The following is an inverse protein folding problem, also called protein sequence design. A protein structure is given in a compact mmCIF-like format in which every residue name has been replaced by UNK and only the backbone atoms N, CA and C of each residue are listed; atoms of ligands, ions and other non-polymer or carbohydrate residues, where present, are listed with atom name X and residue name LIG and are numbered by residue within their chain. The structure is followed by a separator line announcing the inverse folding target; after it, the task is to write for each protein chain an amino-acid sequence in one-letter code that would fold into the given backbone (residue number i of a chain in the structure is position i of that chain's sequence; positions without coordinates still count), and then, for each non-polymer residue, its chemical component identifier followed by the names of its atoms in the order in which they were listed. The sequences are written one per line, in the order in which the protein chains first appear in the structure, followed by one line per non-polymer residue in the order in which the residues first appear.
data_IF_180338617038
#
_entry.id   IF_180338617038
#
_cell.length_a   1.000
_cell.length_b   1.000
_cell.length_c   1.000
_cell.angle_alpha   90.00
_cell.angle_beta   90.00
_cell.angle_gamma   90.00
#
_symmetry.space_group_name_H-M   'P 1'
#
loop_
_entity.id
_entity.type
_entity.pdbx_description
1 polymer ?
#
# COMPACT_ATOMS: atom_id res chain seq x y z
N UNK A 1 -6.65 77.75 -13.65
CA UNK A 1 -5.19 77.30 -13.55
C UNK A 1 -5.61 75.43 -13.41
N UNK A 2 -5.00 74.68 -14.56
CA UNK A 2 -4.97 73.79 -14.55
C UNK A 2 -4.83 72.77 -13.47
N UNK A 3 -5.33 72.19 -12.61
CA UNK A 3 -4.49 70.97 -12.02
C UNK A 3 -4.62 69.65 -12.82
N UNK A 4 -3.33 68.93 -13.18
CA UNK A 4 -2.94 67.73 -13.37
C UNK A 4 -3.61 66.34 -12.52
N UNK A 5 -4.78 65.83 -12.72
CA UNK A 5 -4.63 64.08 -12.02
C UNK A 5 -3.81 63.71 -12.88
N UNK A 6 -2.50 62.83 -12.25
CA UNK A 6 -1.65 61.76 -12.31
C UNK A 6 -2.50 60.71 -12.21
N UNK A 7 -2.70 59.56 -13.31
CA UNK A 7 -3.28 58.37 -12.97
C UNK A 7 -2.00 57.67 -12.33
N UNK A 8 -2.49 56.94 -11.38
CA UNK A 8 -1.81 55.79 -10.78
C UNK A 8 -2.46 54.58 -10.80
N UNK A 9 -1.34 54.03 -12.00
CA UNK A 9 -2.10 52.58 -12.20
C UNK A 9 -1.39 51.70 -11.64
N UNK A 10 -2.29 51.43 -10.30
CA UNK A 10 -1.68 50.19 -9.33
C UNK A 10 -1.99 48.76 -9.94
N UNK A 11 -1.00 48.06 -10.47
CA UNK A 11 -0.91 47.04 -11.11
C UNK A 11 -0.66 46.07 -10.07
N UNK A 12 -2.45 45.64 -9.67
CA UNK A 12 -2.29 44.53 -9.52
C UNK A 12 -1.71 43.12 -9.27
N UNK A 13 -0.47 42.89 -9.31
CA UNK A 13 0.06 41.66 -9.91
C UNK A 13 -0.90 40.60 -8.29
N UNK A 14 -1.93 39.74 -9.44
CA UNK A 14 -2.60 38.77 -9.03
C UNK A 14 -1.02 37.83 -9.09
N UNK A 15 -0.80 37.04 -7.69
CA UNK A 15 0.35 36.41 -6.92
C UNK A 15 -0.89 35.17 -7.21
N UNK A 16 -1.29 34.30 -8.19
CA UNK A 16 -1.73 33.01 -8.28
C UNK A 16 -0.72 32.17 -7.37
N UNK A 17 -1.38 32.03 -6.40
CA UNK A 17 -0.45 31.03 -5.17
C UNK A 17 -0.75 29.75 -5.98
N UNK A 18 -0.29 29.39 -6.71
CA UNK A 18 -0.31 27.85 -7.00
C UNK A 18 -0.48 26.79 -6.14
N UNK A 19 -1.88 26.19 -5.24
CA UNK A 19 -1.74 25.31 -4.19
C UNK A 19 -0.43 24.32 -4.69
N UNK A 20 0.33 24.78 -4.11
CA UNK A 20 1.93 23.32 -4.37
C UNK A 20 0.94 22.29 -3.48
N UNK A 21 0.33 21.63 -4.36
CA UNK A 21 -0.24 19.67 -4.28
C UNK A 21 1.02 18.94 -3.79
N UNK A 22 1.05 19.32 -2.34
CA UNK A 22 2.89 18.30 -1.90
C UNK A 22 2.59 16.87 -2.51
N UNK A 23 4.10 16.25 -3.24
CA UNK A 23 3.70 15.18 -4.41
C UNK A 23 3.63 13.74 -2.87
N UNK A 24 3.39 12.87 -2.98
CA UNK A 24 3.08 12.23 -2.00
C UNK A 24 4.51 11.74 -1.36
N UNK A 25 4.30 11.37 0.25
CA UNK A 25 5.97 11.00 0.49
C UNK A 25 5.62 9.53 0.67
N UNK A 26 6.89 8.88 0.83
CA UNK A 26 6.74 7.38 1.13
C UNK A 26 7.79 6.86 2.27
N UNK A 27 7.05 6.76 3.28
CA UNK A 27 7.34 5.80 4.67
C UNK A 27 7.80 4.24 3.95
N UNK A 28 9.14 3.71 3.93
CA UNK A 28 9.85 2.61 3.96
C UNK A 28 9.71 1.77 5.27
N UNK A 29 9.48 0.56 5.57
CA UNK A 29 10.25 -0.63 6.91
C UNK A 29 11.40 0.55 6.98
N UNK A 30 11.91 0.64 8.06
CA UNK A 30 12.63 1.05 9.12
C UNK A 30 13.11 2.07 8.87
N UNK A 31 12.83 2.95 7.60
CA UNK A 31 12.90 4.60 7.82
C UNK A 31 12.18 5.67 8.59
N UNK A 32 12.34 6.95 8.20
CA UNK A 32 11.34 8.15 8.77
C UNK A 32 11.68 8.72 7.83
N UNK A 33 10.07 9.24 8.21
CA UNK A 33 9.62 10.58 6.82
C UNK A 33 9.59 11.78 7.99
N UNK A 34 10.31 12.78 8.08
CA UNK A 34 9.84 14.03 8.30
C UNK A 34 8.68 15.46 7.59
N UNK A 35 7.37 15.36 7.90
CA UNK A 35 6.55 16.32 6.85
C UNK A 35 5.98 17.56 8.13
N UNK A 36 5.98 18.36 7.72
CA UNK A 36 5.17 19.86 8.22
C UNK A 36 5.46 19.67 9.53
N UNK A 37 6.45 19.16 10.48
CA UNK A 37 6.31 19.25 11.60
C UNK A 37 6.57 18.02 12.59
N UNK A 38 5.99 16.83 11.66
CA UNK A 38 6.32 15.60 12.39
C UNK A 38 7.22 14.50 11.29
N UNK A 39 7.50 13.74 12.72
CA UNK A 39 8.37 12.71 11.60
C UNK A 39 7.17 11.23 11.60
N UNK A 40 7.37 10.84 10.80
CA UNK A 40 6.81 9.02 10.65
C UNK A 40 7.30 7.81 10.51
N UNK A 41 7.46 6.78 11.88
CA UNK A 41 8.35 5.79 11.24
C UNK A 41 7.59 4.51 12.35
N UNK A 42 8.13 3.64 12.37
CA UNK A 42 7.85 2.38 12.90
C UNK A 42 6.84 1.54 12.25
N UNK A 43 7.24 2.10 10.66
CA UNK A 43 6.09 0.86 9.66
C UNK A 43 6.32 -0.64 9.64
N UNK A 44 5.29 -1.05 10.44
CA UNK A 44 4.84 -2.57 10.32
C UNK A 44 3.30 -2.95 9.42
N UNK A 45 3.42 -4.17 9.64
CA UNK A 45 2.00 -4.77 8.99
C UNK A 45 1.82 -5.58 8.18
N UNK A 46 0.69 -6.42 7.57
CA UNK A 46 0.68 -7.23 7.00
C UNK A 46 -0.89 -7.10 5.66
N UNK A 47 -0.46 -7.12 4.51
CA UNK A 47 -1.88 -7.38 3.59
C UNK A 47 -2.03 -9.28 3.53
N UNK A 48 -3.20 -9.63 3.99
CA UNK A 48 -3.71 -11.12 4.13
C UNK A 48 -5.35 -11.13 2.72
N UNK A 49 -4.22 -11.99 1.88
CA UNK A 49 -5.31 -11.94 0.74
C UNK A 49 -5.59 -13.26 0.95
N UNK A 50 -6.92 -13.49 1.00
CA UNK A 50 -7.99 -14.83 1.16
C UNK A 50 -8.75 -14.50 -0.33
N UNK A 51 -8.60 -16.04 -0.53
CA UNK A 51 -9.35 -16.78 -2.13
C UNK A 51 -10.63 -16.72 -2.17
N UNK A 52 -11.51 -15.97 -2.88
CA UNK A 52 -12.44 -16.37 -2.94
C UNK A 52 -13.09 -17.72 -3.15
N UNK A 53 -14.83 -18.29 -3.00
CA UNK A 53 -14.70 -19.71 -2.80
C UNK A 53 -14.80 -20.13 -4.15
N UNK A 54 -15.30 -19.26 -5.17
CA UNK A 54 -15.08 -19.42 -6.70
C UNK A 54 -13.75 -19.60 -7.27
N UNK A 55 -12.86 -19.18 -6.80
CA UNK A 55 -11.60 -19.44 -6.97
C UNK A 55 -10.89 -20.33 -6.82
N UNK A 56 -11.12 -20.65 -5.04
CA UNK A 56 -10.78 -22.09 -4.84
C UNK A 56 -11.74 -23.28 -5.41
N UNK A 57 -12.69 -23.21 -5.88
CA UNK A 57 -13.76 -24.17 -7.04
C UNK A 57 -12.43 -24.52 -8.08
N UNK A 58 -12.21 -23.22 -9.19
CA UNK A 58 -11.54 -22.95 -10.18
C UNK A 58 -9.94 -24.03 -10.08
N UNK A 59 -9.32 -23.45 -8.61
CA UNK A 59 -8.13 -24.35 -8.15
C UNK A 59 -8.20 -25.80 -7.67
N UNK A 60 -9.50 -25.86 -7.67
CA UNK A 60 -9.60 -27.49 -7.07
C UNK A 60 -10.51 -28.37 -8.67
N UNK A 61 -10.70 -27.32 -9.20
CA UNK A 61 -11.15 -28.15 -10.63
C UNK A 61 -9.77 -28.71 -11.24
N UNK A 62 -8.85 -27.70 -11.53
CA UNK A 62 -7.61 -27.60 -11.91
C UNK A 62 -6.45 -28.04 -11.45
N UNK A 63 -6.66 -29.25 -10.71
CA UNK A 63 -5.44 -29.54 -9.51
C UNK A 63 -4.24 -28.40 -9.25
N UNK A 64 -4.52 -27.19 -8.85
CA UNK A 64 -3.80 -26.24 -8.76
C UNK A 64 -3.35 -25.81 -7.48
N UNK A 65 -2.04 -26.39 -7.47
CA UNK A 65 -1.29 -26.38 -6.05
C UNK A 65 -1.01 -25.17 -5.82
N UNK A 66 -0.55 -24.65 -4.34
CA UNK A 66 -0.32 -23.23 -3.86
C UNK A 66 0.74 -23.50 -2.73
N UNK A 67 1.36 -22.84 -2.90
CA UNK A 67 2.63 -22.54 -1.21
C UNK A 67 2.92 -20.86 -1.76
N UNK A 68 4.25 -20.79 -0.21
CA UNK A 68 4.32 -19.10 -0.65
C UNK A 68 5.54 -18.94 -1.10
N UNK A 69 5.62 -17.80 -1.55
CA UNK A 69 7.09 -17.30 -1.65
C UNK A 69 7.44 -15.97 -0.86
N UNK A 70 8.40 -16.24 -0.23
CA UNK A 70 9.02 -15.76 0.93
C UNK A 70 8.75 -13.96 0.83
N UNK A 71 8.91 -13.12 1.65
CA UNK A 71 8.40 -13.70 3.08
C UNK A 71 7.16 -13.93 3.48
N UNK A 72 6.33 -13.77 2.72
CA UNK A 72 5.14 -14.13 2.55
C UNK A 72 5.01 -15.68 3.57
N UNK A 73 3.57 -15.63 4.17
CA UNK A 73 2.99 -16.95 4.48
C UNK A 73 1.72 -17.81 3.97
N UNK A 74 1.53 -18.88 3.19
CA UNK A 74 0.74 -18.99 2.80
C UNK A 74 -0.20 -20.20 3.76
N UNK A 75 -1.32 -19.96 4.06
CA UNK A 75 -2.40 -21.04 5.01
C UNK A 75 -3.47 -21.73 4.11
N UNK A 76 -3.40 -22.84 4.06
CA UNK A 76 -4.27 -23.81 3.09
C UNK A 76 -4.80 -24.64 3.99
N UNK A 77 -6.22 -24.95 4.12
CA UNK A 77 -7.19 -25.98 4.94
C UNK A 77 -7.70 -26.80 3.33
N UNK A 78 -7.88 -28.09 3.66
CA UNK A 78 -8.18 -28.77 3.27
C UNK A 78 -8.67 -30.36 3.73
N UNK A 79 -9.82 -30.67 2.47
CA UNK A 79 -10.70 -31.53 3.23
C UNK A 79 -10.29 -32.82 3.09
N UNK A 80 -10.62 -34.00 3.38
CA UNK A 80 -10.15 -35.58 3.31
C UNK A 80 -9.47 -35.70 2.40
N UNK A 81 -10.59 -35.20 1.47
CA UNK A 81 -10.31 -35.43 -0.19
C UNK A 81 -8.75 -34.93 -0.98
N UNK A 82 -8.05 -34.14 -0.45
CA UNK A 82 -7.10 -33.27 -0.62
C UNK A 82 -7.22 -31.87 -1.39
N UNK A 83 -8.67 -31.74 -1.85
CA UNK A 83 -9.45 -30.54 -2.17
C UNK A 83 -9.61 -29.52 -1.18
N UNK A 84 -8.98 -27.89 -1.52
CA UNK A 84 -9.55 -26.60 -0.50
C UNK A 84 -10.24 -26.90 -0.16
N UNK A 85 -10.41 -26.32 1.00
CA UNK A 85 -11.57 -25.38 1.63
C UNK A 85 -11.46 -24.10 1.89
N UNK A 86 -10.41 -23.89 1.97
CA UNK A 86 -9.46 -22.66 2.31
C UNK A 86 -8.06 -22.40 1.86
N UNK A 87 -8.11 -20.76 1.25
CA UNK A 87 -6.17 -20.17 1.16
C UNK A 87 -6.46 -19.22 1.48
N UNK A 88 -5.43 -18.62 1.96
CA UNK A 88 -4.40 -17.14 2.30
C UNK A 88 -3.37 -17.05 2.16
N UNK A 89 -3.01 -16.10 1.58
CA UNK A 89 -1.35 -15.69 1.18
C UNK A 89 -1.33 -14.00 2.52
N UNK A 90 -0.46 -14.24 3.27
CA UNK A 90 -0.51 -13.06 4.07
C UNK A 90 1.29 -12.59 3.88
N UNK A 91 1.55 -10.89 3.31
CA UNK A 91 2.58 -10.69 2.97
C UNK A 91 2.54 -9.25 3.87
N UNK A 92 4.08 -9.65 4.45
CA UNK A 92 4.68 -8.25 5.34
C UNK A 92 4.35 -6.82 4.60
N UNK A 93 3.66 -5.69 4.65
CA UNK A 93 3.75 -4.46 4.64
C UNK A 93 5.41 -3.96 4.10
N UNK A 94 5.80 -3.41 2.99
CA UNK A 94 7.06 -2.57 2.70
C UNK A 94 7.40 -1.07 2.71
N UNK A 95 5.87 -0.79 2.28
CA UNK A 95 6.00 0.91 2.05
C UNK A 95 4.58 0.99 2.37
N UNK A 96 4.51 2.67 2.68
CA UNK A 96 3.16 3.08 2.55
C UNK A 96 3.42 4.45 1.83
N UNK A 97 2.90 4.80 0.74
CA UNK A 97 2.83 6.59 0.27
C UNK A 97 1.37 6.92 0.72
N UNK A 98 1.86 8.63 0.85
CA UNK A 98 0.61 8.85 1.37
C UNK A 98 0.61 10.36 1.66
N UNK A 99 -0.56 11.50 1.59
CA UNK A 99 -0.28 12.86 2.24
C UNK A 99 -0.14 12.65 3.33
N UNK A 100 0.90 13.40 3.84
CA UNK A 100 1.43 13.29 5.14
C UNK A 100 1.62 15.43 5.42
N UNK A 101 0.27 15.74 5.66
CA UNK A 101 -0.08 16.79 5.97
C UNK A 101 -0.03 17.52 7.17
N UNK A 102 0.41 16.71 8.27
CA UNK A 102 0.58 16.83 9.73
C UNK A 102 -0.56 16.77 10.62
N UNK A 103 -1.64 17.09 9.91
CA UNK A 103 -3.15 17.21 10.96
C UNK A 103 -3.35 15.43 10.75
N UNK A 104 -3.34 14.97 9.11
CA UNK A 104 -3.57 14.03 8.83
C UNK A 104 -3.09 13.49 8.09
N UNK A 105 -3.04 11.75 8.10
CA UNK A 105 -1.95 11.22 7.36
C UNK A 105 -3.43 10.76 6.24
N UNK A 106 -3.40 10.67 5.57
CA UNK A 106 -3.84 9.62 3.92
C UNK A 106 -3.67 8.67 3.25
N UNK A 107 -3.83 7.74 3.40
CA UNK A 107 -3.16 6.47 2.52
C UNK A 107 -3.48 6.50 1.71
N UNK A 108 -2.23 6.77 0.40
CA UNK A 108 -2.95 6.71 -1.40
C UNK A 108 -2.47 5.41 -1.87
N UNK A 109 -1.72 4.40 -0.89
CA UNK A 109 -0.36 3.58 -1.83
C UNK A 109 -0.02 2.57 -0.75
N UNK A 110 -0.31 0.94 -0.93
CA UNK A 110 0.71 0.54 0.11
C UNK A 110 1.77 -0.53 -0.57
N UNK A 111 2.52 -0.66 -0.25
CA UNK A 111 3.51 -2.43 -0.92
C UNK A 111 3.24 -3.18 -0.05
N UNK A 112 3.65 -4.23 -0.20
CA UNK A 112 4.18 -5.81 0.42
C UNK A 112 5.03 -6.32 -0.32
N UNK A 113 5.80 -7.31 0.30
CA UNK A 113 7.22 -8.15 -0.39
C UNK A 113 6.66 -9.80 0.16
N UNK A 114 6.89 -10.84 -1.11
CA UNK A 114 6.38 -12.34 -1.07
C UNK A 114 4.94 -12.30 -1.83
N UNK A 115 4.46 -13.60 -1.88
CA UNK A 115 3.52 -13.58 -1.97
C UNK A 115 2.62 -15.47 -2.20
N UNK A 116 2.10 -16.00 -3.40
CA UNK A 116 2.03 -16.90 -3.48
C UNK A 116 2.08 -17.52 -5.16
N UNK A 117 2.64 -18.80 -4.88
CA UNK A 117 2.98 -19.62 -5.91
C UNK A 117 2.02 -20.35 -6.38
N UNK A 118 1.00 -20.43 -7.82
CA UNK A 118 0.40 -21.54 -7.93
C UNK A 118 1.70 -22.36 -8.97
N UNK A 119 1.16 -24.04 -8.87
CA UNK A 119 1.63 -24.63 -9.62
C UNK A 119 0.92 -25.93 -10.27
N UNK A 120 0.42 -26.04 -11.10
CA UNK A 120 -0.45 -26.69 -12.20
C UNK A 120 0.26 -28.34 -13.26
N UNK A 121 -0.18 -29.29 -12.84
CA UNK A 121 0.64 -30.43 -13.25
C UNK A 121 -0.14 -30.43 -14.88
N UNK A 122 0.38 -31.06 -15.25
CA UNK A 122 -0.40 -31.03 -17.15
C UNK A 122 -1.64 -32.49 -16.98
N UNK A 123 -2.99 -31.90 -17.32
CA UNK A 123 -3.99 -32.51 -17.00
C UNK A 123 -4.52 -32.00 -18.26
N UNK A 124 -6.18 -32.93 -18.01
CA UNK A 124 -7.10 -32.35 -18.71
C UNK A 124 -7.27 -30.90 -18.77
N UNK A 125 -7.68 -30.30 -17.48
CA UNK A 125 -7.20 -28.26 -17.56
C UNK A 125 -6.54 -27.88 -18.16
N UNK A 126 -5.24 -28.00 -17.93
CA UNK A 126 -3.69 -27.69 -18.45
C UNK A 126 -2.70 -28.53 -19.03
N UNK A 127 -2.79 -27.92 -20.64
CA UNK A 127 -2.36 -28.86 -21.87
C UNK A 127 -0.53 -29.40 -21.44
N UNK A 128 0.03 -28.31 -20.97
CA UNK A 128 1.44 -28.62 -20.63
C UNK A 128 1.79 -28.81 -18.65
N UNK A 129 0.74 -28.19 -18.02
CA UNK A 129 0.77 -27.61 -16.81
C UNK A 129 1.61 -26.12 -16.41
N UNK A 130 1.96 -25.72 -15.84
CA UNK A 130 2.68 -24.69 -15.60
C UNK A 130 2.93 -24.24 -14.02
N UNK A 131 3.46 -22.47 -14.13
CA UNK A 131 3.31 -21.94 -12.99
C UNK A 131 3.10 -20.06 -12.85
N UNK A 132 2.68 -19.68 -11.78
CA UNK A 132 2.52 -18.59 -11.77
C UNK A 132 2.72 -17.78 -10.18
N UNK A 133 3.60 -17.58 -10.55
CA UNK A 133 3.36 -16.64 -8.77
C UNK A 133 3.22 -15.15 -8.71
N UNK A 134 2.51 -14.77 -8.01
CA UNK A 134 1.56 -13.38 -7.59
C UNK A 134 2.44 -13.13 -6.68
N UNK A 135 3.03 -11.81 -6.46
CA UNK A 135 4.30 -11.74 -5.46
C UNK A 135 4.02 -9.51 -5.48
N UNK A 136 4.53 -9.10 -4.48
CA UNK A 136 4.92 -7.57 -3.80
C UNK A 136 3.23 -7.31 -4.70
N UNK A 137 2.48 -7.28 -4.20
CA UNK A 137 1.43 -6.33 -4.41
C UNK A 137 1.55 -5.11 -3.90
N UNK A 138 1.25 -4.09 -4.62
CA UNK A 138 1.11 -2.43 -4.52
C UNK A 138 -0.71 -2.22 -5.06
N UNK A 139 -1.03 -2.00 -3.89
CA UNK A 139 -2.27 -1.80 -3.66
C UNK A 139 -2.49 0.16 -3.57
N UNK A 140 -3.15 0.50 -4.99
CA UNK A 140 -3.44 1.69 -5.03
C UNK A 140 -5.01 2.35 -5.04
N UNK A 141 -4.76 3.26 -4.00
CA UNK A 141 -6.14 3.36 -3.50
C UNK A 141 -6.95 4.55 -4.12
N UNK A 142 -6.09 5.27 -4.75
CA UNK A 142 -6.14 6.39 -5.84
C UNK A 142 -7.03 6.00 -7.00
N UNK A 143 -6.81 5.27 -7.16
CA UNK A 143 -6.93 4.93 -8.73
C UNK A 143 -7.67 3.29 -8.45
N UNK A 144 -7.69 3.02 -7.47
CA UNK A 144 -8.70 1.49 -6.87
C UNK A 144 -8.27 0.53 -7.88
N UNK A 145 -6.92 0.03 -7.57
CA UNK A 145 -6.18 -0.92 -8.14
C UNK A 145 -5.11 -1.61 -7.81
N UNK A 146 -4.50 -3.02 -7.68
CA UNK A 146 -3.85 -3.58 -7.07
C UNK A 146 -3.04 -3.78 -8.18
N UNK A 147 -1.99 -3.37 -8.46
CA UNK A 147 -0.50 -4.19 -8.85
C UNK A 147 0.44 -5.33 -8.35
N UNK A 148 0.89 -6.14 -9.07
CA UNK A 148 1.97 -6.83 -8.48
C UNK A 148 3.06 -7.37 -9.54
N UNK A 149 3.91 -8.20 -8.94
CA UNK A 149 4.98 -8.89 -9.68
C UNK A 149 4.27 -10.16 -10.04
N UNK A 150 4.24 -10.36 -11.18
CA UNK A 150 3.89 -11.59 -11.92
C UNK A 150 5.59 -12.52 -12.52
N UNK A 151 5.34 -13.95 -11.91
CA UNK A 151 6.48 -14.43 -12.75
C UNK A 151 5.76 -15.99 -13.41
N UNK A 152 5.77 -15.82 -14.57
CA UNK A 152 5.04 -17.29 -15.75
C UNK A 152 6.27 -17.88 -16.00
N UNK A 153 5.24 -19.44 -16.15
CA UNK A 153 6.00 -19.94 -17.08
C UNK A 153 5.53 -19.78 -18.62
N UNK A 154 5.84 -20.88 -19.26
CA UNK A 154 5.24 -21.00 -20.51
C UNK A 154 5.55 -19.96 -21.45
N UNK A 155 6.51 -19.28 -21.24
CA UNK A 155 7.27 -18.00 -22.19
C UNK A 155 6.74 -17.13 -21.27
N UNK A 156 6.13 -16.84 -20.42
CA UNK A 156 5.57 -15.38 -19.53
C UNK A 156 6.72 -14.78 -18.94
N UNK A 157 7.33 -15.10 -18.48
CA UNK A 157 8.81 -14.80 -17.29
C UNK A 157 8.62 -13.67 -16.20
N UNK A 158 8.97 -12.79 -16.25
CA UNK A 158 9.25 -11.62 -15.01
C UNK A 158 7.86 -10.72 -15.48
N UNK A 159 6.81 -10.48 -14.96
CA UNK A 159 6.34 -8.69 -15.46
C UNK A 159 6.14 -8.19 -14.17
N UNK A 160 6.94 -7.14 -13.87
CA UNK A 160 7.18 -6.09 -12.91
C UNK A 160 5.90 -5.06 -12.71
N UNK A 161 5.06 -4.57 -11.14
CA UNK A 161 3.80 -3.74 -12.04
C UNK A 161 2.90 -3.27 -12.60
N UNK A 162 2.71 -4.87 -12.80
CA UNK A 162 1.38 -5.43 -13.48
C UNK A 162 0.27 -5.38 -12.92
N UNK A 163 -0.46 -4.25 -13.79
CA UNK A 163 -2.36 -4.18 -13.26
C UNK A 163 -2.90 -5.63 -12.87
N UNK A 164 -3.33 -5.87 -11.97
CA UNK A 164 -3.75 -6.90 -11.70
C UNK A 164 -5.61 -7.18 -11.62
N UNK A 165 -5.40 -6.27 -10.17
CA UNK A 165 -7.18 -6.22 -9.96
C UNK A 165 -7.39 -4.53 -9.98
N UNK A 166 -8.45 -4.95 -10.88
CA UNK A 166 -9.49 -3.68 -9.88
C UNK A 166 -10.45 -3.90 -8.53
N UNK A 167 -10.51 -3.07 -7.43
CA UNK A 167 -10.75 -3.00 -6.54
C UNK A 167 -12.41 -2.43 -6.24
N UNK A 168 -13.83 -3.14 -5.90
CA UNK A 168 -14.98 -3.00 -5.79
C UNK A 168 -15.35 -2.16 -5.13
N UNK A 169 -14.76 -2.61 -3.67
CA UNK A 169 -14.89 -1.43 -2.22
C UNK A 169 -13.80 -1.89 -1.38
N UNK A 170 -13.81 -0.50 -0.62
CA UNK A 170 -12.96 -0.39 0.46
C UNK A 170 -13.21 -0.31 1.60
N UNK A 171 -13.68 -0.91 2.31
CA UNK A 171 -13.95 -0.54 3.83
C UNK A 171 -12.81 -0.51 4.89
N UNK A 172 -13.56 0.60 5.71
CA UNK A 172 -12.10 0.53 6.70
C UNK A 172 -11.94 2.14 6.50
N UNK A 173 -11.16 2.95 7.52
CA UNK A 173 -10.57 4.55 7.35
C UNK A 173 -9.52 4.16 6.54
N UNK A 174 -9.06 5.02 5.26
CA UNK A 174 -7.91 5.25 4.56
C UNK A 174 -7.38 6.75 5.00
N UNK A 175 -7.99 7.26 5.79
CA UNK A 175 -7.07 8.80 6.35
C UNK A 175 -7.36 8.92 7.76
N UNK A 176 -6.43 9.29 8.40
CA UNK A 176 -6.22 8.99 10.24
C UNK A 176 -5.63 10.48 10.23
N UNK A 177 -7.00 11.04 11.52
CA UNK A 177 -6.19 12.39 12.49
C UNK A 177 -5.18 12.24 13.57
N UNK A 178 -4.28 12.44 13.23
CA UNK A 178 -2.95 12.68 14.07
C UNK A 178 -2.87 14.30 15.09
N UNK A 179 -4.06 15.13 15.27
CA UNK A 179 -4.24 16.09 15.79
C UNK A 179 -3.33 16.79 16.63
N UNK A 180 -1.98 17.30 16.65
CA UNK A 180 -0.55 17.31 17.51
C UNK A 180 0.04 16.09 18.29
N UNK A 181 -0.36 15.23 18.44
CA UNK A 181 -0.33 14.19 19.51
C UNK A 181 1.04 12.94 18.77
N UNK A 182 2.07 13.03 19.89
CA UNK A 182 2.88 11.77 19.51
C UNK A 182 1.85 10.50 19.50
N UNK A 183 1.67 9.63 18.99
CA UNK A 183 0.52 8.73 18.49
C UNK A 183 1.07 7.16 17.51
N UNK A 184 0.50 5.92 17.90
CA UNK A 184 0.82 4.74 16.90
C UNK A 184 -0.14 4.43 16.32
N UNK A 185 -0.58 5.11 14.86
CA UNK A 185 -2.35 4.75 14.33
C UNK A 185 -2.37 3.49 14.02
N UNK A 186 -2.95 2.77 13.83
CA UNK A 186 -3.50 1.49 13.28
C UNK A 186 -4.65 2.22 12.14
N UNK A 187 -4.64 1.29 11.31
CA UNK A 187 -5.09 0.94 9.89
C UNK A 187 -5.76 -0.32 10.00
N UNK A 188 -6.81 -0.94 9.69
CA UNK A 188 -7.56 -1.99 9.29
C UNK A 188 -8.08 -1.83 8.36
N UNK A 189 -8.38 -1.96 7.02
CA UNK A 189 -8.87 -2.16 6.10
C UNK A 189 -9.22 -3.34 5.01
N UNK A 190 -10.50 -3.75 4.79
CA UNK A 190 -10.91 -4.53 3.66
C UNK A 190 -10.98 -4.47 2.39
N UNK A 191 -10.21 -4.77 1.29
CA UNK A 191 -10.47 -4.56 -0.13
C UNK A 191 -11.13 -5.67 -0.32
N UNK A 192 -12.19 -5.72 -1.28
CA UNK A 192 -13.06 -6.30 -1.89
C UNK A 192 -13.65 -6.51 -3.20
N UNK A 193 -14.44 -7.13 -4.02
CA UNK A 193 -14.65 -7.29 -5.67
C UNK A 193 -13.58 -7.39 -6.24
N UNK A 194 -12.86 -8.08 -5.81
CA UNK A 194 -11.06 -7.91 -6.95
C UNK A 194 -11.38 -8.65 -7.87
N UNK A 195 -11.44 -8.28 -8.90
CA UNK A 195 -11.93 -8.35 -10.32
C UNK A 195 -10.82 -8.24 -11.02
N UNK A 196 -9.86 -9.49 -11.92
CA UNK A 196 -8.98 -9.87 -12.69
C UNK A 196 -9.12 -8.59 -14.19
N UNK A 197 -8.01 -7.95 -14.07
CA UNK A 197 -7.84 -7.60 -15.82
C UNK A 197 -7.79 -8.71 -16.83
N UNK A 198 -8.28 -7.91 -18.24
CA UNK A 198 -8.12 -8.98 -19.19
C UNK A 198 -6.52 -9.40 -19.55
N UNK A 199 -5.82 -8.35 -19.15
CA UNK A 199 -4.56 -8.45 -19.78
C UNK A 199 -3.60 -9.46 -18.80
N UNK A 200 -3.95 -9.20 -17.35
CA UNK A 200 -3.31 -10.20 -16.17
C UNK A 200 -4.19 -11.68 -16.58
N UNK A 201 -5.40 -11.80 -17.07
CA UNK A 201 -5.71 -13.24 -17.20
C UNK A 201 -5.63 -13.69 -18.09
N UNK A 202 -5.09 -13.12 -19.40
CA UNK A 202 -4.60 -13.65 -20.47
C UNK A 202 -3.13 -14.06 -19.72
N UNK A 203 -2.25 -13.81 -19.04
CA UNK A 203 -0.71 -13.99 -18.10
C UNK A 203 -0.84 -15.25 -17.79
N UNK A 204 -1.85 -15.17 -17.08
CA UNK A 204 -2.07 -16.60 -16.08
C UNK A 204 -2.65 -17.70 -16.72
N UNK A 205 -3.47 -17.31 -17.83
CA UNK A 205 -4.00 -18.76 -18.80
C UNK A 205 -2.64 -19.42 -19.45
N UNK A 206 -1.81 -18.47 -19.81
CA UNK A 206 -0.08 -18.67 -20.73
C UNK A 206 0.63 -19.48 -19.57
N UNK A 207 0.62 -18.62 -18.23
CA UNK A 207 1.52 -18.86 -17.28
C UNK A 207 1.30 -20.93 -16.77
N UNK A 208 -0.07 -20.77 -16.91
CA UNK A 208 -0.35 -22.39 -16.10
C UNK A 208 -0.37 -23.19 -17.20
N UNK A 209 -0.46 -23.02 -18.14
CA UNK A 209 -0.57 -23.73 -19.59
C UNK A 209 -2.71 -24.09 -19.81
N UNK A 210 -3.54 -23.46 -20.08
CA UNK A 210 -4.55 -23.78 -19.47
C UNK A 210 -5.41 -24.15 -21.01
N UNK A 211 -6.15 -24.86 -21.09
CA UNK A 211 -7.45 -25.43 -22.17
C UNK A 211 -8.09 -24.69 -21.95
N UNK A 212 -8.70 -24.80 -22.85
CA UNK A 212 -10.21 -23.72 -23.14
C UNK A 212 -11.30 -23.86 -22.17
N UNK A 213 -11.24 -25.53 -21.43
CA UNK A 213 -12.20 -25.85 -20.25
C UNK A 213 -11.31 -24.91 -19.22
N UNK A 214 -10.19 -24.84 -18.86
CA UNK A 214 -9.77 -24.32 -17.73
C UNK A 214 -9.70 -22.60 -17.75
N UNK A 215 -9.43 -22.42 -19.18
CA UNK A 215 -10.20 -21.27 -19.19
C UNK A 215 -11.65 -20.55 -19.14
N UNK A 216 -12.10 -21.26 -19.59
CA UNK A 216 -14.05 -20.87 -18.90
C UNK A 216 -13.83 -21.10 -17.62
N UNK A 217 -13.65 -22.29 -17.23
CA UNK A 217 -13.69 -22.13 -15.40
C UNK A 217 -13.17 -21.06 -15.14
N UNK A 218 -11.78 -20.69 -15.04
CA UNK A 218 -11.26 -19.17 -14.67
C UNK A 218 -12.12 -18.11 -14.68
N UNK A 219 -12.56 -18.03 -15.96
CA UNK A 219 -13.48 -16.94 -16.37
C UNK A 219 -14.96 -16.82 -15.82
N UNK A 220 -15.12 -17.71 -14.99
CA UNK A 220 -16.53 -17.62 -13.86
C UNK A 220 -16.10 -16.87 -12.98
N UNK A 221 -14.60 -16.90 -12.04
CA UNK A 221 -14.20 -16.56 -11.46
C UNK A 221 -14.44 -14.63 -11.39
N UNK A 222 -15.78 -13.99 -11.10
CA UNK A 222 -15.86 -12.84 -11.09
C UNK A 222 -15.37 -11.55 -9.68
N UNK A 223 -15.08 -12.91 -8.47
CA UNK A 223 -14.50 -11.88 -7.73
C UNK A 223 -12.68 -12.75 -7.20
N UNK A 224 -12.04 -12.72 -6.71
CA UNK A 224 -11.10 -13.30 -6.51
C UNK A 224 -10.56 -13.25 -4.72
N UNK A 225 -11.15 -12.75 -4.51
CA UNK A 225 -10.88 -12.81 -2.78
C UNK A 225 -10.96 -11.24 -2.26
N UNK A 226 -10.57 -11.42 -0.93
CA UNK A 226 -10.41 -10.08 -0.20
C UNK A 226 -8.97 -10.25 0.45
N UNK A 227 -8.62 -8.99 0.69
CA UNK A 227 -7.57 -8.44 0.83
C UNK A 227 -7.87 -7.64 2.45
N UNK A 228 -7.51 -8.57 3.09
CA UNK A 228 -7.35 -7.87 4.73
C UNK A 228 -6.56 -7.30 4.82
N UNK A 229 -6.12 -5.67 5.18
CA UNK A 229 -4.71 -4.79 5.62
C UNK A 229 -4.84 -4.80 6.79
N UNK A 230 -3.57 -4.53 7.63
CA UNK A 230 -3.39 -4.14 9.18
C UNK A 230 -2.44 -3.18 8.56
N UNK A 231 -2.23 -2.04 8.94
CA UNK A 231 -0.74 -1.21 8.67
C UNK A 231 -1.16 -0.48 10.16
N UNK A 232 0.55 -0.24 10.58
CA UNK A 232 0.71 0.36 12.03
C UNK A 232 1.97 1.25 11.19
N UNK A 233 1.91 2.40 11.84
CA UNK A 233 2.64 3.44 11.63
C UNK A 233 2.77 4.28 13.23
N UNK A 234 4.09 4.93 13.76
CA UNK A 234 4.32 5.91 14.74
C UNK A 234 4.41 7.36 14.14
N UNK A 235 3.74 8.07 14.54
CA UNK A 235 3.78 10.02 14.27
C UNK A 235 4.34 10.38 15.69
N UNK A 236 4.83 11.31 15.53
CA UNK A 236 5.77 12.30 16.97
C UNK A 236 6.40 13.63 16.17
N UNK A 237 5.64 14.90 17.27
CA UNK A 237 6.25 16.02 16.83
C UNK A 237 7.21 16.35 16.83
N UNK A 238 7.69 16.97 15.61
CA UNK A 238 9.63 17.50 15.73
C UNK A 238 9.24 18.68 16.39
N UNK A 239 10.04 18.71 16.85
CA UNK A 239 10.25 20.20 18.07
C UNK A 239 10.69 21.51 17.07
N UNK A 240 10.27 22.40 16.70
CA UNK A 240 10.65 23.37 16.16
C UNK A 240 12.32 23.45 16.71
N UNK A 241 13.30 24.02 15.30
CA UNK A 241 14.55 24.38 16.10
C UNK A 241 15.00 25.85 17.05
N UNK A 242 13.89 26.27 17.30
CA UNK A 242 13.73 27.73 17.88
C UNK A 242 13.50 27.12 19.16
N UNK A 243 12.76 25.81 19.64
CA UNK A 243 12.28 25.70 20.86
C UNK A 243 13.31 25.44 21.27
N UNK A 244 14.83 24.41 20.77
CA UNK A 244 15.58 24.13 21.32
C UNK A 244 16.44 25.39 21.44
N UNK A 245 16.61 26.60 20.43
CA UNK A 245 17.14 27.86 20.71
C UNK A 245 16.72 28.20 22.26
N UNK A 246 15.16 28.80 22.64
CA UNK A 246 14.75 28.94 23.58
C UNK A 246 14.94 28.60 24.96
N UNK A 247 15.08 27.16 25.05
CA UNK A 247 15.39 26.58 26.16
C UNK A 247 17.28 26.22 26.01
N UNK A 248 17.78 26.46 24.97
CA UNK A 248 19.02 27.10 25.27
C UNK A 248 19.21 28.19 26.16
N UNK A 249 18.52 29.09 25.48
CA UNK A 249 18.65 30.75 25.91
C UNK A 249 18.23 30.56 27.51
N UNK A 250 16.82 30.10 27.39
CA UNK A 250 16.49 30.20 29.17
C UNK A 250 17.65 29.48 30.25
N UNK A 251 17.83 28.55 29.77
CA UNK A 251 19.16 27.74 30.67
C UNK A 251 20.44 28.79 30.73
N UNK A 252 20.66 29.64 29.66
CA UNK A 252 21.98 30.27 30.20
C UNK A 252 21.74 31.53 30.75
N UNK A 253 20.20 32.34 30.28
CA UNK A 253 19.75 33.06 31.29
C UNK A 253 19.69 33.05 33.01
N UNK A 254 19.12 31.75 33.11
CA UNK A 254 19.40 31.13 34.39
C UNK A 254 20.32 30.98 35.20
N UNK A 255 21.27 30.45 34.18
CA UNK A 255 22.90 30.84 34.39
C UNK A 255 23.69 31.68 34.93
N UNK A 256 23.27 32.44 34.59
CA UNK A 256 23.67 33.91 34.72
C UNK A 256 22.88 34.71 35.75
N UNK A 257 21.48 34.40 36.01
CA UNK A 257 21.50 34.81 36.93
C UNK A 257 22.02 34.31 38.32
N UNK A 258 21.98 33.18 38.35
CA UNK A 258 22.73 32.29 39.69
C UNK A 258 24.02 32.60 40.03
N UNK A 259 24.86 32.85 38.35
CA UNK A 259 26.11 33.61 38.99
C UNK A 259 25.85 34.70 40.01
N UNK A 260 25.23 35.58 39.14
CA UNK A 260 25.66 37.30 39.78
C UNK A 260 24.39 37.29 40.79
N UNK A 261 23.54 35.56 42.01
CA UNK A 261 23.22 35.58 42.98
C UNK A 261 24.49 35.18 44.00
N UNK A 262 25.20 34.48 43.56
CA UNK A 262 26.91 33.94 44.32
C UNK A 262 27.42 34.87 44.63
N UNK A 263 27.39 36.17 43.93
CA UNK A 263 28.85 37.03 43.38
C UNK A 263 28.25 38.24 44.64
N UNK A 264 26.84 38.19 44.84
CA UNK A 264 26.35 38.92 46.31
C UNK A 264 26.08 38.16 47.17
#
# INVERSE_FOLDING_TARGET
MKHSIKTLIAAAAFVAAGVASAAPLTLDVGQTVESQGYSFSGLTGSGTLSFSTTLIGALNAGGVQVSAVDPATVLVDQRPNGKYRSVSASAPVTSLSGDFNGSTLAVQSVATAGGALQTAEADDFTTTGGSLAITNLRVDLVQNRVYATLIGANGVGTVNDLYLWDIGLVEGATSFNINGSTSTVTSTNILSGLKINANAFSLFSQSLGLTQAGNDALATVTDFGKINSVITANVAAVPEPSTYGLVGFGLAAMGLVARRRRAA
#
